data_IF_563965593905
#
_entry.id   IF_563965593905
#
_cell.length_a   1.000
_cell.length_b   1.000
_cell.length_c   1.000
_cell.angle_alpha   90.00
_cell.angle_beta   90.00
_cell.angle_gamma   90.00
#
_symmetry.space_group_name_H-M   'P 1'
#
loop_
_entity.id
_entity.type
_entity.pdbx_description
1 polymer ?
#
# COMPACT_ATOMS: atom_id res chain seq x y z
N UNK A 1 5.65 -68.19 -24.74
CA UNK A 1 4.60 -68.55 -23.76
C UNK A 1 4.66 -67.36 -22.73
N UNK A 2 3.84 -66.72 -22.54
CA UNK A 2 2.34 -66.77 -23.06
C UNK A 2 2.29 -65.03 -23.49
N UNK A 3 1.27 -65.03 -24.49
CA UNK A 3 1.02 -63.79 -24.88
C UNK A 3 0.03 -62.17 -24.16
N UNK A 4 -0.09 -61.91 -25.05
CA UNK A 4 -0.96 -60.29 -24.54
C UNK A 4 -2.67 -60.73 -23.96
N UNK A 5 -2.76 -59.75 -23.60
CA UNK A 5 -4.32 -58.56 -22.78
C UNK A 5 -4.46 -57.88 -23.59
N UNK A 6 -5.07 -57.69 -24.57
CA UNK A 6 -5.09 -56.31 -24.85
C UNK A 6 -6.74 -55.85 -24.76
N UNK A 7 -6.64 -54.72 -23.84
CA UNK A 7 -7.80 -54.29 -23.48
C UNK A 7 -8.20 -53.08 -24.34
N UNK A 8 -8.78 -53.10 -25.75
CA UNK A 8 -9.16 -52.02 -26.46
C UNK A 8 -10.05 -51.91 -26.42
N UNK A 9 -9.82 -50.35 -25.45
CA UNK A 9 -11.52 -49.49 -25.40
C UNK A 9 -11.35 -48.78 -26.56
N UNK A 10 -11.96 -49.48 -27.63
CA UNK A 10 -12.47 -48.81 -28.66
C UNK A 10 -13.89 -48.00 -29.07
N UNK A 11 -13.98 -46.69 -28.67
CA UNK A 11 -15.19 -46.35 -28.44
C UNK A 11 -14.86 -45.00 -30.07
N UNK A 12 -15.15 -45.31 -31.16
CA UNK A 12 -15.37 -44.97 -32.27
C UNK A 12 -15.63 -43.90 -32.38
N UNK A 13 -14.82 -42.85 -32.83
CA UNK A 13 -15.29 -41.43 -33.26
C UNK A 13 -15.11 -41.59 -35.03
N UNK A 14 -16.14 -42.11 -35.23
CA UNK A 14 -16.30 -41.51 -36.92
C UNK A 14 -16.58 -39.88 -36.99
N UNK A 15 -15.75 -39.74 -37.85
CA UNK A 15 -16.03 -38.38 -38.18
C UNK A 15 -14.28 -37.70 -38.20
N UNK A 16 -13.49 -38.20 -39.22
CA UNK A 16 -12.66 -37.06 -40.09
C UNK A 16 -13.37 -36.22 -40.84
N UNK A 17 -13.01 -34.93 -40.41
CA UNK A 17 -13.29 -33.89 -41.26
C UNK A 17 -12.07 -33.46 -41.32
N UNK A 18 -11.41 -33.78 -42.88
CA UNK A 18 -10.20 -32.96 -43.87
C UNK A 18 -10.30 -31.48 -44.03
N UNK A 19 -9.67 -31.16 -43.27
CA UNK A 19 -9.69 -29.55 -43.68
C UNK A 19 -8.76 -28.81 -42.80
N UNK A 20 -7.85 -28.30 -43.18
CA UNK A 20 -6.73 -27.62 -42.43
C UNK A 20 -7.53 -26.23 -42.21
N UNK A 21 -8.35 -26.26 -41.10
CA UNK A 21 -8.82 -25.28 -40.59
C UNK A 21 -8.16 -24.86 -39.54
N UNK A 22 -6.88 -23.36 -39.49
CA UNK A 22 -6.44 -23.18 -38.22
C UNK A 22 -7.62 -23.37 -37.26
N UNK A 23 -7.51 -23.54 -35.65
CA UNK A 23 -8.06 -23.51 -34.70
C UNK A 23 -8.76 -21.96 -34.90
N UNK A 24 -10.01 -21.49 -34.94
CA UNK A 24 -11.09 -20.48 -34.61
C UNK A 24 -10.24 -19.65 -33.05
N UNK A 25 -10.35 -18.28 -32.88
CA UNK A 25 -9.56 -17.65 -31.95
C UNK A 25 -10.43 -17.76 -30.00
N UNK A 26 -11.50 -19.03 -30.20
CA UNK A 26 -11.75 -19.75 -28.98
C UNK A 26 -11.08 -21.01 -29.04
N UNK A 27 -10.99 -21.55 -29.93
CA UNK A 27 -10.44 -23.13 -29.82
C UNK A 27 -8.35 -22.54 -29.58
N UNK A 28 -8.08 -21.68 -30.35
CA UNK A 28 -6.69 -20.99 -29.73
C UNK A 28 -6.62 -21.02 -28.55
N UNK A 29 -7.52 -20.12 -27.97
CA UNK A 29 -7.62 -19.67 -26.46
C UNK A 29 -7.70 -20.56 -25.07
N UNK A 30 -8.62 -21.52 -25.86
CA UNK A 30 -8.88 -23.04 -24.79
C UNK A 30 -7.52 -24.00 -24.86
N UNK A 31 -6.76 -23.83 -26.09
CA UNK A 31 -5.83 -24.47 -26.21
C UNK A 31 -4.50 -24.09 -25.34
N UNK A 32 -4.45 -22.62 -25.34
CA UNK A 32 -2.73 -22.22 -24.78
C UNK A 32 -3.41 -22.15 -23.50
N UNK A 33 -4.58 -22.08 -22.73
CA UNK A 33 -5.50 -22.65 -21.40
C UNK A 33 -4.65 -23.50 -20.60
N UNK A 34 -4.81 -24.58 -21.72
CA UNK A 34 -4.57 -25.82 -21.28
C UNK A 34 -3.51 -25.88 -20.88
N UNK A 35 -2.86 -26.00 -21.92
CA UNK A 35 -1.62 -26.01 -22.17
C UNK A 35 -0.24 -25.14 -21.44
N UNK A 36 -1.40 -23.98 -21.11
CA UNK A 36 -0.04 -22.41 -20.01
C UNK A 36 -0.69 -22.89 -18.31
N UNK A 37 -2.16 -23.12 -18.51
CA UNK A 37 -2.36 -23.04 -17.75
C UNK A 37 -2.79 -24.54 -16.16
N UNK A 38 -3.59 -24.96 -17.28
CA UNK A 38 -4.03 -26.47 -16.48
C UNK A 38 -3.00 -27.42 -16.35
N UNK A 39 -2.06 -27.86 -17.40
CA UNK A 39 -1.13 -29.29 -17.36
C UNK A 39 0.10 -28.43 -16.62
N UNK A 40 0.79 -27.32 -15.96
CA UNK A 40 1.67 -27.06 -14.97
C UNK A 40 1.28 -27.01 -13.70
N UNK A 41 -0.30 -27.14 -13.71
CA UNK A 41 -0.78 -27.14 -12.66
C UNK A 41 -1.39 -25.97 -11.87
N UNK A 42 -1.26 -24.88 -12.68
CA UNK A 42 -1.21 -23.24 -12.32
C UNK A 42 -2.56 -22.83 -12.05
N UNK A 43 -3.57 -23.53 -12.49
CA UNK A 43 -5.17 -23.08 -12.54
C UNK A 43 -5.72 -22.67 -10.93
N UNK A 44 -5.25 -22.70 -9.72
CA UNK A 44 -5.86 -22.95 -8.78
C UNK A 44 -5.04 -21.13 -8.47
N UNK A 45 -3.92 -20.71 -8.83
CA UNK A 45 -3.29 -19.74 -9.00
C UNK A 45 -3.82 -18.74 -9.87
N UNK A 46 -3.88 -18.90 -10.71
CA UNK A 46 -4.60 -18.26 -12.02
C UNK A 46 -5.98 -17.77 -11.49
N UNK A 47 -7.31 -18.58 -11.63
CA UNK A 47 -8.12 -18.39 -10.57
C UNK A 47 -8.57 -17.38 -9.39
N UNK A 48 -7.19 -17.37 -9.00
CA UNK A 48 -7.36 -16.68 -7.61
C UNK A 48 -6.91 -15.15 -7.90
N UNK A 49 -5.89 -15.21 -9.22
CA UNK A 49 -5.47 -13.86 -9.83
C UNK A 49 -6.97 -13.04 -10.63
N UNK A 50 -7.79 -13.74 -11.31
CA UNK A 50 -8.95 -13.86 -11.52
C UNK A 50 -10.26 -13.33 -10.81
N UNK A 51 -10.10 -14.11 -9.56
CA UNK A 51 -11.30 -13.63 -8.31
C UNK A 51 -11.27 -12.59 -7.98
N UNK A 52 -9.56 -12.36 -7.85
CA UNK A 52 -9.43 -10.60 -7.19
C UNK A 52 -9.67 -9.52 -8.26
N UNK A 53 -9.10 -9.87 -9.10
CA UNK A 53 -9.37 -8.56 -10.35
C UNK A 53 -10.93 -8.66 -10.33
N UNK A 54 -11.27 -9.76 -10.72
CA UNK A 54 -13.53 -9.28 -10.81
C UNK A 54 -13.69 -8.81 -9.38
N UNK A 55 -13.68 -8.84 -8.51
CA UNK A 55 -14.15 -8.67 -6.89
C UNK A 55 -13.86 -7.53 -6.83
N UNK A 56 -12.49 -6.93 -6.75
CA UNK A 56 -12.27 -5.80 -6.91
C UNK A 56 -12.81 -4.77 -8.18
N UNK A 57 -12.91 -5.29 -9.26
CA UNK A 57 -13.64 -4.61 -10.15
C UNK A 57 -15.13 -4.48 -9.38
N UNK A 58 -15.70 -5.36 -9.57
CA UNK A 58 -16.93 -5.18 -8.83
C UNK A 58 -17.42 -4.09 -7.48
N UNK A 59 -16.58 -4.48 -6.95
CA UNK A 59 -16.98 -3.97 -5.44
C UNK A 59 -16.51 -2.01 -5.91
N UNK A 60 -15.76 -1.73 -6.17
CA UNK A 60 -15.75 -0.72 -6.80
C UNK A 60 -16.86 -0.23 -8.14
N UNK A 61 -17.48 -1.05 -8.74
CA UNK A 61 -18.12 -0.47 -9.63
C UNK A 61 -20.21 -0.32 -8.69
N UNK A 62 -19.89 -1.24 -7.77
CA UNK A 62 -20.80 -1.50 -6.88
C UNK A 62 -21.17 0.13 -5.83
N UNK A 63 -19.65 0.60 -5.33
CA UNK A 63 -19.83 2.04 -4.46
C UNK A 63 -20.37 3.15 -5.49
N UNK A 64 -19.65 3.12 -6.80
CA UNK A 64 -19.81 3.75 -7.88
C UNK A 64 -21.18 4.04 -8.45
N UNK A 65 -22.18 2.85 -8.62
CA UNK A 65 -23.41 2.93 -8.77
C UNK A 65 -24.26 3.52 -7.46
N UNK A 66 -23.71 3.17 -6.41
CA UNK A 66 -24.40 3.86 -5.09
C UNK A 66 -24.10 5.22 -5.20
N UNK A 67 -23.06 5.80 -5.62
CA UNK A 67 -22.61 7.13 -5.30
C UNK A 67 -23.79 7.56 -6.38
N UNK A 68 -23.42 7.25 -7.84
CA UNK A 68 -24.37 8.04 -8.36
C UNK A 68 -26.32 7.42 -8.41
N UNK A 69 -26.53 7.05 -7.41
CA UNK A 69 -28.11 6.90 -7.27
C UNK A 69 -28.17 6.16 -8.27
N UNK A 70 -27.81 5.08 -8.81
CA UNK A 70 -28.53 4.08 -9.88
C UNK A 70 -29.67 3.37 -8.89
N UNK A 71 -30.93 3.62 -9.84
CA UNK A 71 -32.29 2.80 -9.34
C UNK A 71 -32.49 1.47 -9.02
N UNK A 72 -31.34 0.85 -10.14
CA UNK A 72 -31.84 -0.88 -10.15
C UNK A 72 -30.75 -1.73 -9.78
N UNK A 73 -29.55 -0.45 -8.49
CA UNK A 73 -28.83 -1.32 -7.79
C UNK A 73 -29.21 -1.29 -6.53
N UNK A 74 -29.54 -2.63 -5.48
CA UNK A 74 -29.48 -2.74 -4.62
C UNK A 74 -28.80 -1.80 -3.48
N UNK A 75 -27.72 -1.56 -3.63
CA UNK A 75 -27.72 -0.73 -2.88
C UNK A 75 -26.88 -1.03 -1.65
N UNK A 76 -26.66 -0.38 -0.52
CA UNK A 76 -26.12 -0.99 0.67
C UNK A 76 -26.56 -2.19 1.56
N UNK A 77 -25.96 -2.75 1.97
CA UNK A 77 -26.12 -4.12 2.73
C UNK A 77 -26.48 -3.58 4.50
N UNK A 78 -27.79 -3.42 4.82
CA UNK A 78 -27.82 -2.92 6.20
C UNK A 78 -29.22 -3.45 6.93
N UNK A 79 -29.02 -4.81 6.77
CA UNK A 79 -29.66 -5.54 7.90
C UNK A 79 -29.91 -4.96 9.06
N UNK A 80 -31.01 -4.06 10.26
CA UNK A 80 -31.40 -3.50 11.34
C UNK A 80 -30.39 -2.68 11.29
N UNK A 81 -30.15 -1.72 10.54
CA UNK A 81 -29.47 -0.64 10.51
C UNK A 81 -28.02 -0.40 10.44
N UNK A 82 -26.76 -1.98 10.82
CA UNK A 82 -25.83 -2.47 10.81
C UNK A 82 -25.22 -2.58 9.32
N UNK A 83 -24.78 -1.37 9.27
CA UNK A 83 -23.73 -1.34 8.10
C UNK A 83 -22.43 -2.44 7.65
N UNK A 84 -22.75 -3.57 7.20
CA UNK A 84 -22.08 -4.52 6.96
C UNK A 84 -20.68 -4.25 5.76
N UNK A 85 -19.34 -3.76 6.21
CA UNK A 85 -18.52 -3.69 5.62
C UNK A 85 -18.34 -5.24 4.56
N UNK A 86 -18.01 -4.68 3.06
CA UNK A 86 -17.84 -5.42 2.15
C UNK A 86 -16.53 -6.33 2.39
N UNK A 87 -15.77 -6.15 3.63
CA UNK A 87 -14.43 -6.54 3.81
C UNK A 87 -14.87 -8.00 4.80
N UNK A 88 -15.78 -7.82 5.63
CA UNK A 88 -16.06 -8.96 6.70
C UNK A 88 -16.31 -10.45 5.47
N UNK A 89 -17.31 -10.01 4.22
CA UNK A 89 -17.64 -11.03 3.37
C UNK A 89 -16.02 -11.40 2.65
N UNK A 90 -15.42 -10.95 2.64
CA UNK A 90 -13.80 -11.45 2.14
C UNK A 90 -13.22 -12.21 3.25
N UNK A 91 -13.14 -11.33 4.46
CA UNK A 91 -12.39 -12.57 5.71
C UNK A 91 -13.39 -13.90 5.85
N UNK A 92 -14.70 -14.11 5.26
CA UNK A 92 -15.56 -14.90 4.92
C UNK A 92 -14.94 -15.82 4.01
N UNK A 93 -14.54 -15.44 2.90
CA UNK A 93 -14.25 -15.80 1.84
C UNK A 93 -12.38 -16.83 1.75
N UNK A 94 -12.07 -16.25 2.62
CA UNK A 94 -10.60 -16.45 3.35
C UNK A 94 -10.24 -17.67 4.06
N UNK A 95 -11.41 -17.46 5.39
CA UNK A 95 -11.26 -18.89 6.01
C UNK A 95 -12.13 -19.94 5.43
N UNK A 96 -13.30 -19.45 4.61
CA UNK A 96 -13.49 -20.90 3.74
C UNK A 96 -12.43 -21.18 2.64
N UNK A 97 -11.46 -20.94 2.08
CA UNK A 97 -11.20 -20.86 1.06
C UNK A 97 -9.39 -21.38 1.77
N UNK A 98 -9.15 -20.83 1.95
CA UNK A 98 -7.80 -21.45 3.14
C UNK A 98 -8.04 -22.47 4.23
N UNK A 99 -8.96 -22.83 4.77
CA UNK A 99 -9.41 -23.94 5.46
C UNK A 99 -9.44 -25.18 4.83
N UNK A 100 -10.21 -24.74 3.42
CA UNK A 100 -10.36 -25.49 2.43
C UNK A 100 -9.55 -26.13 1.45
N UNK A 101 -8.37 -25.57 1.23
CA UNK A 101 -7.06 -25.71 0.58
C UNK A 101 -6.48 -26.63 1.34
N UNK A 102 -6.29 -26.93 2.44
CA UNK A 102 -5.72 -27.33 3.41
C UNK A 102 -6.30 -29.14 3.89
N UNK A 103 -7.41 -29.01 3.43
CA UNK A 103 -8.32 -30.31 3.47
C UNK A 103 -8.57 -30.96 2.37
N UNK A 104 -8.71 -30.61 1.04
CA UNK A 104 -8.65 -30.97 -0.36
C UNK A 104 -7.61 -31.66 -0.67
N UNK A 105 -7.66 -32.88 -1.22
CA UNK A 105 -6.54 -33.66 -1.74
C UNK A 105 -5.81 -33.27 -3.45
N UNK A 106 -4.51 -33.38 -3.13
CA UNK A 106 -3.91 -32.80 -4.42
C UNK A 106 -4.50 -32.97 -5.90
N UNK A 107 -5.50 -34.45 -5.82
CA UNK A 107 -5.88 -34.90 -7.10
C UNK A 107 -7.48 -34.11 -7.14
N UNK A 108 -7.94 -33.34 -6.46
CA UNK A 108 -9.01 -32.65 -6.39
C UNK A 108 -9.49 -31.28 -7.28
N UNK A 109 -8.88 -31.28 -8.25
CA UNK A 109 -8.26 -29.73 -9.30
C UNK A 109 -9.24 -29.19 -9.48
N UNK A 110 -10.68 -29.64 -10.02
CA UNK A 110 -11.42 -28.70 -9.33
C UNK A 110 -12.28 -27.61 -8.29
N UNK A 111 -11.98 -28.44 -7.23
CA UNK A 111 -12.32 -28.02 -6.05
C UNK A 111 -10.73 -26.94 -5.29
N UNK A 112 -10.01 -27.45 -6.20
CA UNK A 112 -8.76 -26.46 -5.75
C UNK A 112 -9.30 -25.76 -6.48
N UNK A 113 -9.05 -25.60 -7.68
CA UNK A 113 -9.31 -23.93 -8.52
C UNK A 113 -10.22 -23.19 -8.11
N UNK A 114 -12.00 -23.83 -7.34
CA UNK A 114 -12.55 -23.39 -6.49
C UNK A 114 -12.51 -22.58 -5.71
N UNK A 115 -11.59 -22.83 -5.10
CA UNK A 115 -10.97 -22.56 -3.31
C UNK A 115 -9.95 -21.29 -3.54
N UNK A 116 -8.93 -21.55 -5.25
CA UNK A 116 -8.16 -20.48 -5.68
C UNK A 116 -9.09 -19.21 -5.93
N UNK A 117 -9.81 -19.04 -6.97
CA UNK A 117 -11.15 -18.32 -7.00
C UNK A 117 -11.89 -17.71 -5.64
N UNK A 118 -12.43 -18.49 -4.81
CA UNK A 118 -12.94 -17.76 -3.71
C UNK A 118 -11.47 -17.03 -2.65
N UNK A 119 -10.60 -17.59 -2.66
CA UNK A 119 -9.66 -17.17 -2.20
C UNK A 119 -9.42 -15.58 -2.64
N UNK A 120 -9.30 -15.33 -4.02
CA UNK A 120 -9.33 -14.67 -5.00
C UNK A 120 -9.94 -13.12 -4.12
N UNK A 121 -11.21 -14.02 -4.75
CA UNK A 121 -12.53 -13.01 -3.99
C UNK A 121 -12.35 -12.47 -2.74
N UNK A 122 -11.54 -13.24 -1.80
CA UNK A 122 -11.45 -12.10 -0.48
C UNK A 122 -10.39 -11.60 -0.68
N UNK A 123 -8.97 -11.47 -1.59
CA UNK A 123 -8.47 -10.79 -1.47
C UNK A 123 -8.85 -9.63 -2.20
N UNK A 124 -9.66 -9.40 -2.95
CA UNK A 124 -10.48 -8.24 -3.36
C UNK A 124 -11.08 -7.46 -3.26
N UNK A 125 -12.04 -8.10 -1.92
CA UNK A 125 -12.92 -7.50 -1.46
C UNK A 125 -12.12 -7.13 0.23
N UNK A 126 -10.87 -7.36 0.39
CA UNK A 126 -10.46 -6.99 1.87
C UNK A 126 -9.40 -6.10 1.82
N UNK A 127 -8.91 -5.81 0.56
CA UNK A 127 -8.02 -5.22 -0.07
C UNK A 127 -8.38 -4.03 -0.92
N UNK A 128 -9.78 -3.90 -0.85
CA UNK A 128 -10.29 -2.35 -1.05
C UNK A 128 -10.64 -1.61 -0.21
N UNK A 129 -10.47 -2.29 1.03
CA UNK A 129 -11.05 -1.66 2.32
C UNK A 129 -9.43 -1.47 3.49
N UNK A 130 -7.97 -1.53 2.68
CA UNK A 130 -6.86 -2.11 2.82
C UNK A 130 -6.36 -0.66 3.81
N UNK A 131 -6.77 0.60 3.55
CA UNK A 131 -6.31 2.18 4.07
C UNK A 131 -7.46 1.81 5.57
N UNK A 132 -8.67 1.30 5.76
CA UNK A 132 -9.33 0.82 6.67
C UNK A 132 -8.91 0.05 8.06
N UNK A 133 -8.51 -0.72 7.43
CA UNK A 133 -7.83 -1.84 8.13
C UNK A 133 -6.13 -1.23 8.91
N UNK A 134 -5.73 -0.24 8.43
CA UNK A 134 -4.39 0.02 9.01
C UNK A 134 -4.68 1.05 9.17
N UNK A 135 -5.40 2.26 9.78
CA UNK A 135 -6.25 3.41 10.45
C UNK A 135 -7.67 2.96 10.88
N UNK A 136 -8.10 2.88 11.76
CA UNK A 136 -9.60 2.63 12.34
C UNK A 136 -10.18 3.73 12.73
N UNK A 137 -9.23 4.64 13.06
CA UNK A 137 -9.88 5.59 13.24
C UNK A 137 -10.89 6.86 12.36
N UNK A 138 -12.09 6.13 11.94
CA UNK A 138 -12.71 7.05 11.28
C UNK A 138 -12.61 8.57 11.72
N UNK A 139 -12.43 9.19 10.16
CA UNK A 139 -11.81 10.72 9.84
C UNK A 139 -10.57 10.45 9.21
N UNK A 140 -10.07 10.12 7.92
CA UNK A 140 -9.24 11.25 7.01
C UNK A 140 -9.98 10.86 5.59
N UNK A 141 -9.59 11.96 4.91
CA UNK A 141 -10.20 12.21 3.59
C UNK A 141 -9.23 11.76 2.62
N UNK A 142 -9.84 11.77 1.21
CA UNK A 142 -9.73 11.63 -0.14
C UNK A 142 -8.46 11.24 -0.49
N UNK A 143 -7.48 11.03 0.42
CA UNK A 143 -6.22 10.59 -0.45
C UNK A 143 -6.04 9.52 -0.27
N UNK A 144 -7.02 8.42 0.79
CA UNK A 144 -6.14 7.11 0.91
C UNK A 144 -7.18 5.91 0.27
N UNK A 145 -7.75 6.74 -0.67
CA UNK A 145 -8.58 5.44 -2.11
C UNK A 145 -7.68 4.41 -2.95
N UNK A 146 -6.11 6.05 -2.94
CA UNK A 146 -5.18 5.77 -3.48
C UNK A 146 -4.05 4.22 -2.71
N UNK A 147 -4.29 4.53 -1.21
CA UNK A 147 -3.54 3.44 -0.60
C UNK A 147 -3.86 2.36 -1.03
N UNK A 148 -5.25 2.16 -1.14
CA UNK A 148 -6.36 0.23 -1.26
C UNK A 148 -5.74 -0.03 -2.63
N UNK A 149 -5.72 0.88 -3.77
CA UNK A 149 -5.44 0.67 -5.26
C UNK A 149 -4.04 0.44 -4.61
N UNK A 150 -3.01 1.00 -4.68
CA UNK A 150 -1.92 0.48 -4.54
C UNK A 150 -1.56 -0.93 -3.79
N UNK A 151 -2.35 -1.12 -2.53
CA UNK A 151 -2.13 -2.61 -2.18
C UNK A 151 -2.49 -3.63 -2.93
N UNK A 152 -3.86 -3.23 -3.70
CA UNK A 152 -4.25 -3.75 -4.41
C UNK A 152 -3.43 -4.48 -6.09
N UNK A 153 -3.04 -3.05 -6.72
CA UNK A 153 -2.09 -3.24 -7.58
C UNK A 153 -0.98 -3.85 -7.58
N UNK A 154 0.09 -4.12 -6.03
CA UNK A 154 0.40 -4.76 -5.54
C UNK A 154 0.55 -6.39 -5.89
N UNK A 155 -0.85 -6.80 -5.14
CA UNK A 155 -1.04 -8.17 -4.97
C UNK A 155 -1.35 -8.80 -6.38
N UNK A 156 -2.32 -7.95 -7.07
CA UNK A 156 -2.31 -8.70 -8.67
C UNK A 156 -0.59 -8.96 -9.21
N UNK A 157 0.03 -7.56 -9.12
CA UNK A 157 1.04 -7.93 -9.44
C UNK A 157 2.18 -9.24 -9.04
N UNK A 158 1.97 -9.28 -8.00
CA UNK A 158 2.66 -10.50 -6.90
C UNK A 158 2.58 -11.87 -7.48
N UNK A 159 0.98 -11.77 -7.14
CA UNK A 159 0.14 -12.89 -7.74
C UNK A 159 0.43 -13.48 -9.56
N UNK A 160 0.12 -12.62 -10.35
CA UNK A 160 0.91 -12.69 -11.70
C UNK A 160 2.19 -13.12 -11.87
N UNK A 161 3.15 -12.51 -11.38
CA UNK A 161 4.55 -13.06 -11.28
C UNK A 161 4.41 -14.07 -10.76
N UNK A 162 4.06 -14.62 -10.13
CA UNK A 162 4.45 -16.17 -8.81
C UNK A 162 3.46 -17.01 -10.16
N UNK A 163 2.67 -16.78 -11.07
CA UNK A 163 1.95 -17.26 -12.35
C UNK A 163 2.70 -17.16 -13.12
N UNK A 164 4.07 -16.73 -13.82
CA UNK A 164 4.45 -16.61 -14.69
C UNK A 164 5.93 -17.31 -14.16
N UNK A 165 6.56 -16.62 -13.35
CA UNK A 165 8.05 -17.60 -13.05
C UNK A 165 8.02 -18.84 -12.16
N UNK A 166 6.68 -18.78 -11.25
CA UNK A 166 6.58 -20.42 -10.25
C UNK A 166 6.76 -20.02 -8.95
N UNK A 167 6.74 -20.88 -8.21
CA UNK A 167 7.41 -20.34 -7.18
C UNK A 167 8.90 -20.09 -7.01
N UNK A 168 9.53 -19.11 -5.84
CA UNK A 168 11.14 -19.32 -6.10
C UNK A 168 11.66 -20.43 -5.47
N UNK A 169 10.88 -21.26 -4.84
CA UNK A 169 11.47 -22.45 -4.29
C UNK A 169 12.32 -23.43 -5.48
N UNK A 170 11.63 -23.30 -6.25
CA UNK A 170 12.26 -24.46 -7.31
C UNK A 170 13.96 -23.91 -7.99
N UNK A 171 14.34 -23.10 -6.96
CA UNK A 171 16.01 -23.07 -6.87
C UNK A 171 16.59 -24.65 -6.58
N UNK A 172 15.96 -25.47 -5.67
CA UNK A 172 16.14 -26.70 -5.29
C UNK A 172 16.16 -27.66 -6.25
N UNK A 173 15.96 -27.35 -7.64
CA UNK A 173 15.87 -28.28 -8.64
C UNK A 173 17.14 -28.49 -9.66
N UNK A 174 17.52 -27.20 -9.31
CA UNK A 174 18.81 -27.00 -9.90
C UNK A 174 19.97 -27.52 -10.10
N UNK A 175 20.01 -28.88 -9.15
CA UNK A 175 21.03 -29.25 -8.46
C UNK A 175 22.38 -28.61 -7.44
N UNK A 176 21.80 -27.42 -7.00
CA UNK A 176 22.45 -26.55 -6.14
C UNK A 176 22.82 -26.89 -4.70
N UNK A 177 24.37 -27.22 -3.98
CA UNK A 177 24.27 -27.46 -3.02
C UNK A 177 23.19 -26.96 -1.67
N UNK A 178 22.82 -27.07 -0.75
CA UNK A 178 22.14 -26.25 0.31
C UNK A 178 22.37 -25.36 0.77
N UNK A 179 23.87 -25.07 0.69
CA UNK A 179 24.81 -24.31 0.94
C UNK A 179 24.66 -22.66 0.58
N UNK A 180 24.58 -23.80 -0.99
CA UNK A 180 25.02 -22.19 -2.47
C UNK A 180 23.22 -21.85 -2.40
N UNK A 181 22.34 -22.36 -1.91
CA UNK A 181 20.95 -22.31 -2.45
C UNK A 181 20.74 -21.07 -0.86
N UNK A 182 21.01 -21.73 0.18
CA UNK A 182 20.90 -20.65 1.11
C UNK A 182 22.02 -18.97 1.28
N UNK A 183 23.12 -19.39 0.47
CA UNK A 183 23.91 -18.18 0.57
C UNK A 183 23.10 -17.02 -0.52
N UNK A 184 22.34 -17.83 -1.92
CA UNK A 184 21.75 -17.09 -2.74
C UNK A 184 20.71 -16.65 -1.83
N UNK A 185 19.86 -17.35 -1.52
CA UNK A 185 18.44 -16.71 -0.42
C UNK A 185 18.96 -15.79 0.48
N UNK A 186 19.96 -15.82 0.93
CA UNK A 186 20.19 -14.89 2.00
C UNK A 186 21.04 -13.31 1.00
N UNK A 187 21.69 -13.81 0.26
CA UNK A 187 22.08 -12.47 -0.25
C UNK A 187 21.26 -11.80 -1.35
N UNK A 188 19.83 -12.22 -1.82
CA UNK A 188 18.80 -11.64 -2.27
C UNK A 188 17.86 -10.58 -0.85
N UNK A 189 17.80 -11.85 0.31
CA UNK A 189 17.48 -10.82 1.36
C UNK A 189 17.84 -9.68 1.73
N UNK A 190 19.27 -9.80 1.58
CA UNK A 190 20.51 -8.73 1.99
C UNK A 190 19.92 -7.22 0.83
N UNK A 191 20.02 -7.99 -0.61
CA UNK A 191 19.53 -6.76 -1.56
C UNK A 191 18.05 -6.41 -1.67
N UNK A 192 16.98 -6.71 -0.85
CA UNK A 192 15.90 -6.79 -0.44
C UNK A 192 15.71 -5.39 0.28
N UNK A 193 16.29 -6.17 1.65
CA UNK A 193 16.79 -5.10 2.81
C UNK A 193 17.22 -3.73 2.40
N UNK A 194 18.52 -3.86 2.01
CA UNK A 194 18.90 -2.25 1.27
C UNK A 194 18.00 -1.68 0.69
N UNK A 195 17.37 -2.65 -0.60
CA UNK A 195 16.25 -1.30 -1.36
C UNK A 195 15.01 -1.05 -0.50
N UNK A 196 14.79 -1.63 0.34
CA UNK A 196 13.58 -1.60 1.39
C UNK A 196 14.25 0.12 2.01
N UNK A 197 15.31 0.17 2.89
CA UNK A 197 16.26 0.59 3.18
C UNK A 197 16.19 2.48 2.81
N UNK A 198 16.42 2.17 1.59
CA UNK A 198 16.71 3.38 0.61
C UNK A 198 15.31 3.74 0.16
N UNK A 199 14.29 3.43 0.46
CA UNK A 199 12.89 3.70 0.46
C UNK A 199 12.41 3.44 -0.95
N UNK A 200 12.43 2.03 -1.58
CA UNK A 200 11.91 2.22 -2.72
C UNK A 200 11.23 0.73 -2.61
N UNK A 201 10.08 0.55 -1.70
CA UNK A 201 9.03 -0.44 -1.46
C UNK A 201 8.80 -1.00 -2.55
N UNK A 202 8.22 -0.83 -3.83
CA UNK A 202 8.28 -1.64 -4.92
C UNK A 202 8.69 -2.24 -5.79
N UNK A 203 10.17 -2.04 -5.63
CA UNK A 203 11.17 -2.32 -6.29
C UNK A 203 12.27 -3.86 -5.43
N UNK A 204 11.64 -3.29 -3.87
CA UNK A 204 11.93 -4.04 -2.87
C UNK A 204 11.10 -5.66 -3.03
N UNK A 205 9.84 -4.97 -2.86
CA UNK A 205 8.86 -6.30 -2.71
C UNK A 205 8.54 -7.04 -4.02
N UNK A 206 8.69 -6.11 -5.42
CA UNK A 206 8.89 -6.76 -6.62
C UNK A 206 10.28 -7.83 -6.53
N UNK A 207 11.60 -7.11 -5.91
CA UNK A 207 12.65 -7.67 -6.26
C UNK A 207 13.05 -9.04 -5.16
N UNK A 208 11.84 -9.26 -4.55
CA UNK A 208 11.70 -10.56 -3.80
C UNK A 208 11.78 -11.61 -4.63
N UNK A 209 10.68 -11.60 -5.33
CA UNK A 209 10.48 -12.51 -6.89
C UNK A 209 11.49 -12.51 -8.39
N UNK A 210 12.13 -11.22 -7.87
CA UNK A 210 13.29 -10.65 -8.97
C UNK A 210 14.20 -10.13 -8.67
N UNK A 211 15.38 -10.73 -8.40
CA UNK A 211 16.66 -10.67 -7.41
C UNK A 211 17.06 -9.29 -8.81
N UNK A 212 17.34 -9.30 -9.91
CA UNK A 212 17.77 -8.25 -10.65
C UNK A 212 17.30 -6.92 -10.50
N UNK A 213 15.56 -6.88 -9.91
CA UNK A 213 15.13 -5.54 -9.80
C UNK A 213 15.83 -4.67 -8.55
N UNK A 214 15.79 -5.74 -7.48
CA UNK A 214 16.63 -5.27 -6.26
C UNK A 214 18.23 -5.32 -6.68
N UNK A 215 18.94 -5.49 -7.44
CA UNK A 215 20.18 -5.01 -7.21
C UNK A 215 20.45 -3.75 -8.01
N UNK A 216 19.22 -3.18 -9.20
CA UNK A 216 19.20 -2.02 -9.15
C UNK A 216 18.64 -1.24 -8.72
N UNK A 217 17.77 -1.74 -7.43
CA UNK A 217 17.61 -0.84 -6.50
C UNK A 217 18.83 -0.52 -5.38
N UNK A 218 18.95 -1.57 -5.33
CA UNK A 218 20.35 -0.99 -4.08
C UNK A 218 21.58 -0.48 -4.52
N UNK A 219 21.95 -0.91 -6.20
CA UNK A 219 23.47 0.30 -6.89
C UNK A 219 22.65 1.76 -6.79
N UNK A 220 20.92 1.84 -7.11
CA UNK A 220 20.39 3.47 -7.49
C UNK A 220 20.58 4.04 -6.43
N UNK A 221 21.00 5.51 -6.59
CA UNK A 221 20.36 6.42 -5.06
C UNK A 221 18.99 6.29 -4.47
N UNK A 222 19.02 6.61 -3.29
CA UNK A 222 18.27 6.31 -1.96
C UNK A 222 17.32 7.43 -2.23
N UNK A 223 15.81 7.11 -1.90
CA UNK A 223 15.13 8.32 -1.73
C UNK A 223 15.93 8.74 -0.84
N UNK A 224 15.22 10.85 -0.42
CA UNK A 224 15.70 11.45 -0.26
C UNK A 224 14.87 11.59 1.05
N UNK A 225 14.02 11.08 1.09
CA UNK A 225 13.29 10.89 3.08
C UNK A 225 13.64 9.60 3.55
N UNK A 226 14.83 8.73 2.99
CA UNK A 226 14.48 7.24 3.45
C UNK A 226 15.33 7.33 4.72
N UNK A 227 15.04 6.32 5.72
CA UNK A 227 16.41 5.56 6.52
C UNK A 227 17.69 5.92 6.03
N UNK A 228 18.38 5.26 4.85
CA UNK A 228 19.26 4.85 4.81
C UNK A 228 19.66 6.49 3.97
N UNK A 229 18.88 7.54 3.04
CA UNK A 229 19.43 8.86 3.22
C UNK A 229 19.45 10.01 4.28
N UNK A 230 19.00 9.68 5.23
CA UNK A 230 19.08 10.29 7.03
C UNK A 230 20.67 9.91 7.25
N UNK A 231 20.70 8.23 7.26
CA UNK A 231 21.86 7.90 8.05
C UNK A 231 23.12 8.30 6.71
N UNK A 232 23.49 8.07 6.03
CA UNK A 232 24.36 8.00 5.28
C UNK A 232 24.82 9.19 4.04
N UNK A 233 23.56 10.18 4.33
CA UNK A 233 23.56 11.54 3.31
C UNK A 233 23.87 12.74 3.88
N UNK A 234 23.43 12.23 5.14
CA UNK A 234 23.42 13.88 6.26
C UNK A 234 24.37 14.57 6.32
N UNK A 235 25.87 14.06 6.43
CA UNK A 235 27.30 14.60 6.17
C UNK A 235 27.78 14.97 4.65
N UNK A 236 26.75 14.37 3.29
CA UNK A 236 27.41 14.70 2.71
C UNK A 236 26.25 15.67 1.78
N UNK A 237 26.28 16.87 1.70
CA UNK A 237 25.53 17.49 1.11
C UNK A 237 25.78 17.58 -0.86
N UNK A 238 26.04 17.66 -1.16
CA UNK A 238 26.56 16.84 -2.53
C UNK A 238 25.25 15.88 -2.99
N UNK A 239 25.37 14.96 -1.91
CA UNK A 239 24.46 13.51 -2.71
C UNK A 239 23.36 13.56 -1.85
N UNK A 240 22.52 14.22 -1.41
CA UNK A 240 21.43 15.07 -0.87
C UNK A 240 21.04 15.53 -1.89
N UNK A 241 21.77 16.39 -2.41
CA UNK A 241 21.04 17.87 -3.57
C UNK A 241 20.92 16.90 -4.75
N UNK A 242 21.78 15.97 -5.00
CA UNK A 242 21.68 15.36 -6.59
C UNK A 242 20.53 14.21 -6.45
N UNK A 243 20.40 13.59 -5.00
CA UNK A 243 19.31 12.35 -4.81
C UNK A 243 17.88 13.67 -5.01
N UNK A 244 17.93 14.98 -4.35
CA UNK A 244 16.41 15.76 -4.43
C UNK A 244 16.05 16.32 -6.08
N UNK A 245 17.38 16.32 -6.67
CA UNK A 245 16.89 16.63 -7.66
C UNK A 245 16.26 15.75 -8.63
N UNK A 246 16.60 14.90 -8.52
CA UNK A 246 16.68 13.58 -9.47
C UNK A 246 15.11 13.38 -9.05
N UNK A 247 14.64 12.87 -8.07
CA UNK A 247 13.54 12.69 -7.02
C UNK A 247 12.36 13.77 -7.68
N UNK A 248 13.00 14.80 -7.74
CA UNK A 248 11.71 16.28 -8.11
C UNK A 248 11.68 16.38 -9.56
N UNK A 249 12.62 15.56 -10.50
CA UNK A 249 12.52 15.47 -12.14
C UNK A 249 10.70 14.30 -12.06
N UNK A 250 11.40 13.12 -11.41
CA UNK A 250 10.50 12.06 -11.88
C UNK A 250 9.80 12.05 -11.26
N UNK A 251 9.07 12.11 -10.09
CA UNK A 251 7.89 11.87 -8.84
C UNK A 251 7.12 13.30 -9.24
N UNK A 252 7.32 14.55 -10.27
CA UNK A 252 6.47 15.13 -10.02
C UNK A 252 5.49 14.47 -11.73
N UNK A 253 6.24 14.23 -12.62
CA UNK A 253 6.01 13.30 -13.85
C UNK A 253 4.98 11.70 -13.77
N UNK A 254 5.52 11.18 -12.52
CA UNK A 254 4.60 10.16 -12.31
C UNK A 254 4.15 9.89 -11.30
N UNK A 255 3.84 10.87 -10.46
CA UNK A 255 2.91 11.09 -9.68
C UNK A 255 1.43 11.76 -10.01
N UNK A 256 1.77 12.83 -11.26
CA UNK A 256 0.66 12.98 -12.16
C UNK A 256 0.01 12.16 -12.72
N UNK A 257 0.67 11.30 -13.50
CA UNK A 257 0.00 10.16 -14.57
C UNK A 257 -0.84 8.94 -13.49
N UNK A 258 0.07 8.76 -12.21
CA UNK A 258 -0.93 7.86 -11.17
C UNK A 258 -1.97 8.26 -10.71
N UNK A 259 -2.28 9.64 -10.41
CA UNK A 259 -3.22 10.90 -9.98
C UNK A 259 -4.03 10.21 -10.81
N UNK A 260 -4.50 10.70 -12.24
CA UNK A 260 -5.14 10.37 -13.25
C UNK A 260 -5.25 8.93 -13.32
N UNK A 261 -4.33 8.03 -13.68
CA UNK A 261 -5.09 6.38 -13.32
C UNK A 261 -5.78 6.16 -12.14
N UNK A 262 -5.11 6.46 -11.19
CA UNK A 262 -6.23 6.58 -9.84
C UNK A 262 -8.06 7.31 -9.42
N UNK A 263 -7.97 8.47 -10.19
CA UNK A 263 -8.82 9.25 -10.54
C UNK A 263 -10.04 8.50 -11.70
N UNK A 264 -9.16 7.67 -12.57
CA UNK A 264 -10.50 6.71 -13.56
C UNK A 264 -10.39 5.67 -12.55
N UNK A 265 -10.06 4.95 -11.64
CA UNK A 265 -10.30 3.95 -11.16
C UNK A 265 -11.23 3.94 -9.58
N UNK A 266 -10.68 4.63 -8.64
CA UNK A 266 -11.23 4.89 -7.60
C UNK A 266 -11.95 6.01 -7.52
N UNK A 267 -11.96 7.42 -8.45
CA UNK A 267 -13.15 8.47 -8.79
C UNK A 267 -12.43 9.79 -7.88
N UNK A 268 -12.46 10.39 -8.67
CA UNK A 268 -12.03 12.07 -8.44
C UNK A 268 -12.13 11.92 -6.76
N UNK A 269 -11.31 12.96 -6.13
CA UNK A 269 -11.35 13.14 -4.88
C UNK A 269 -13.03 14.33 -4.99
N UNK A 270 -13.37 14.24 -3.88
CA UNK A 270 -14.60 15.08 -3.92
C UNK A 270 -13.99 16.49 -2.79
N UNK A 271 -13.63 17.63 -3.44
CA UNK A 271 -13.37 18.56 -2.86
C UNK A 271 -13.70 18.30 -1.51
N UNK A 272 -12.74 18.55 -0.34
CA UNK A 272 -13.11 18.41 0.79
C UNK A 272 -13.54 20.26 0.46
N UNK A 273 -15.02 20.58 1.34
CA UNK A 273 -15.09 21.52 1.57
C UNK A 273 -14.81 22.44 2.11
N UNK A 274 -14.34 23.31 2.68
CA UNK A 274 -13.84 24.41 3.78
C UNK A 274 -14.98 23.68 4.51
N UNK A 275 -14.68 23.35 5.74
CA UNK A 275 -15.46 22.96 6.91
C UNK A 275 -15.85 24.80 7.28
N UNK A 276 -17.83 25.32 6.99
CA UNK A 276 -18.21 26.40 6.84
C UNK A 276 -17.73 26.57 8.61
N UNK A 277 -17.32 26.34 9.85
CA UNK A 277 -17.49 26.44 10.68
C UNK A 277 -15.59 27.29 11.05
N UNK A 278 -14.53 27.13 10.03
CA UNK A 278 -13.43 27.67 10.97
C UNK A 278 -13.08 29.23 10.10
N UNK A 279 -14.32 29.96 9.29
CA UNK A 279 -14.13 30.70 8.76
C UNK A 279 -14.86 31.41 10.01
N UNK A 280 -15.84 30.75 10.10
CA UNK A 280 -17.16 31.86 10.81
C UNK A 280 -16.94 31.53 12.66
N UNK A 281 -15.69 30.84 12.89
CA UNK A 281 -15.68 30.84 14.10
C UNK A 281 -14.44 32.04 13.99
N UNK A 282 -13.41 32.37 13.12
CA UNK A 282 -12.74 33.21 12.68
C UNK A 282 -12.96 34.47 13.09
N UNK A 283 -14.74 34.72 12.31
CA UNK A 283 -15.50 35.84 12.14
C UNK A 283 -16.11 36.25 13.77
N UNK A 284 -16.43 35.14 14.21
CA UNK A 284 -17.67 35.25 15.50
C UNK A 284 -16.87 35.73 16.26
N UNK A 285 -15.17 35.61 16.67
CA UNK A 285 -14.67 36.06 17.77
C UNK A 285 -13.54 36.96 17.13
N UNK A 286 -13.86 37.85 16.23
CA UNK A 286 -13.54 38.86 15.68
C UNK A 286 -14.85 40.15 15.94
N UNK A 287 -15.74 39.70 15.84
CA UNK A 287 -16.69 40.51 15.65
C UNK A 287 -17.53 40.59 17.12
N UNK A 288 -16.39 40.13 18.37
CA UNK A 288 -16.90 39.95 19.79
C UNK A 288 -15.49 40.75 20.35
N UNK A 289 -14.71 41.22 19.46
CA UNK A 289 -13.48 42.60 19.94
C UNK A 289 -14.55 43.87 19.82
N UNK A 290 -14.44 44.99 20.42
CA UNK A 290 -14.64 45.78 19.93
C UNK A 290 -13.62 46.85 19.54
N UNK A 291 -14.19 47.59 18.21
CA UNK A 291 -13.34 48.20 17.25
C UNK A 291 -12.48 49.32 18.45
N UNK A 292 -11.20 48.95 18.21
CA UNK A 292 -10.54 49.79 18.99
C UNK A 292 -10.85 50.97 18.78
N UNK A 293 -10.68 52.15 19.44
CA UNK A 293 -10.93 53.41 19.51
C UNK A 293 -10.00 54.30 18.44
N UNK A 294 -10.62 55.44 17.91
CA UNK A 294 -9.61 56.22 16.73
C UNK A 294 -8.09 56.47 17.20
N UNK A 295 -8.21 56.40 18.67
CA UNK A 295 -6.37 56.45 18.95
C UNK A 295 -5.83 55.48 18.75
N UNK A 296 -6.41 54.04 19.34
CA UNK A 296 -5.76 53.07 19.61
C UNK A 296 -5.80 52.29 17.82
N UNK A 297 -6.49 52.50 16.95
CA UNK A 297 -6.39 52.29 15.28
C UNK A 297 -5.44 52.78 14.54
N UNK A 298 -4.95 54.30 15.08
CA UNK A 298 -3.82 55.22 14.82
C UNK A 298 -2.36 54.86 15.27
N UNK A 299 -2.54 54.02 16.49
CA UNK A 299 -1.15 53.67 17.05
C UNK A 299 -0.64 52.70 16.11
N UNK A 300 -1.88 51.74 16.13
CA UNK A 300 -1.20 50.26 15.07
C UNK A 300 -1.21 50.35 13.70
N UNK A 301 -1.56 51.42 13.45
CA UNK A 301 -1.12 51.85 11.79
C UNK A 301 0.39 52.66 11.99
N UNK A 302 -0.05 52.81 12.98
CA UNK A 302 1.89 53.79 13.17
C UNK A 302 2.89 52.30 12.86
N UNK A 303 2.35 51.72 14.03
CA UNK A 303 3.63 50.51 14.27
C UNK A 303 3.36 49.06 13.06
N UNK A 304 2.15 49.15 12.08
CA UNK A 304 2.56 48.89 11.36
C UNK A 304 3.22 49.10 10.07
N UNK A 305 3.66 50.41 10.23
CA UNK A 305 4.11 51.15 9.19
C UNK A 305 5.80 51.69 9.34
N UNK A 306 5.79 51.66 10.52
CA UNK A 306 7.12 51.11 10.98
C UNK A 306 7.81 50.04 10.92
N UNK A 307 6.81 48.85 11.55
CA UNK A 307 7.02 47.38 11.02
C UNK A 307 7.30 46.92 9.43
N UNK A 308 6.68 47.71 8.43
CA UNK A 308 6.94 47.70 6.96
C UNK A 308 8.43 48.50 6.84
N UNK A 309 8.56 49.48 7.84
CA UNK A 309 9.94 50.47 6.95
C UNK A 309 10.75 49.74 7.77
N UNK A 310 11.18 48.90 8.47
CA UNK A 310 11.99 47.80 9.25
C UNK A 310 12.86 47.16 7.85
N UNK A 311 13.92 47.49 7.88
CA UNK A 311 15.00 46.51 7.06
C UNK A 311 14.98 44.96 7.17
N UNK A 312 15.09 44.16 6.16
CA UNK A 312 14.86 42.67 6.65
C UNK A 312 15.78 41.81 7.45
N UNK A 313 17.27 42.45 7.49
CA UNK A 313 18.13 42.23 8.51
C UNK A 313 18.06 42.44 9.50
N UNK A 314 17.00 43.66 10.64
CA UNK A 314 16.47 43.41 11.71
C UNK A 314 15.54 42.61 11.80
N UNK A 315 14.21 42.19 11.14
CA UNK A 315 14.22 41.33 11.34
C UNK A 315 14.64 40.04 11.41
N UNK A 316 15.73 40.09 10.35
CA UNK A 316 16.11 38.25 10.88
C UNK A 316 16.81 38.23 12.22
N UNK A 317 17.50 39.66 12.76
CA UNK A 317 18.19 38.91 14.09
C UNK A 317 17.45 39.83 15.23
N UNK A 318 16.17 39.99 15.22
CA UNK A 318 14.76 39.85 16.07
C UNK A 318 14.34 38.25 15.97
N UNK A 319 14.28 37.68 14.80
CA UNK A 319 13.92 36.51 15.10
C UNK A 319 14.87 35.53 15.59
N UNK A 320 16.15 35.81 15.14
CA UNK A 320 17.43 34.86 15.83
C UNK A 320 17.69 35.30 17.11
N UNK A 321 17.28 36.48 17.69
CA UNK A 321 17.46 36.65 19.12
C UNK A 321 15.91 35.91 20.19
N UNK A 322 14.60 36.17 19.48
CA UNK A 322 14.09 35.32 19.27
C UNK A 322 13.88 33.97 19.74
N UNK A 323 14.56 32.86 18.90
CA UNK A 323 15.19 31.70 19.18
C UNK A 323 16.34 31.47 19.78
N UNK A 324 17.22 32.25 20.23
CA UNK A 324 18.41 32.12 20.76
C UNK A 324 17.75 31.77 22.59
N UNK A 325 16.58 32.93 22.56
CA UNK A 325 15.89 33.25 23.86
C UNK A 325 14.79 31.88 24.43
N UNK A 326 13.91 31.15 23.44
CA UNK A 326 13.78 29.87 23.28
C UNK A 326 14.59 28.94 23.42
N UNK A 327 15.72 28.49 23.13
CA UNK A 327 16.44 27.91 23.15
C UNK A 327 17.24 27.69 24.73
N UNK A 328 17.33 29.03 25.25
CA UNK A 328 18.19 29.07 26.88
C UNK A 328 16.92 28.72 27.62
N UNK A 329 15.35 29.44 27.49
CA UNK A 329 14.58 28.38 28.18
C UNK A 329 14.02 27.18 28.29
N UNK A 330 14.66 26.37 27.09
CA UNK A 330 14.23 25.44 26.93
C UNK A 330 15.55 24.27 27.76
N UNK A 331 16.70 24.85 27.32
CA UNK A 331 17.93 24.58 28.52
C UNK A 331 17.65 24.89 29.67
N UNK A 332 17.77 25.35 30.24
CA UNK A 332 17.11 25.91 31.67
C UNK A 332 16.18 25.27 32.42
N UNK A 333 14.76 24.74 31.34
CA UNK A 333 14.09 23.73 31.72
C UNK A 333 14.73 22.25 31.70
N UNK A 334 15.41 21.70 31.19
CA UNK A 334 16.13 20.42 31.02
C UNK A 334 17.07 20.52 32.09
N UNK A 335 17.58 22.24 32.83
CA UNK A 335 18.40 21.72 33.96
C UNK A 335 17.69 21.21 35.35
N UNK A 336 16.48 22.16 35.40
CA UNK A 336 15.68 21.83 36.32
C UNK A 336 15.00 20.72 36.54
N UNK A 337 14.90 19.37 35.28
CA UNK A 337 14.18 18.56 34.90
C UNK A 337 15.46 17.51 35.81
N UNK A 338 16.44 18.12 35.18
CA UNK A 338 17.98 17.06 36.15
C UNK A 338 17.59 17.40 37.25
N UNK A 339 17.93 18.35 37.84
CA UNK A 339 18.38 18.37 39.24
C UNK A 339 16.91 17.90 40.09
N UNK A 340 15.87 17.80 39.60
CA UNK A 340 14.49 17.60 40.55
C UNK A 340 15.29 15.70 40.43
N UNK A 341 15.46 14.90 39.38
CA UNK A 341 15.84 13.92 39.37
C UNK A 341 17.12 13.14 40.44
N UNK A 342 17.52 13.98 40.76
CA UNK A 342 18.72 13.47 41.66
C UNK A 342 18.35 14.17 43.20
N UNK A 343 17.65 14.54 43.41
CA UNK A 343 16.96 14.83 44.77
C UNK A 343 15.96 13.73 45.57
N UNK A 344 15.70 12.70 44.38
CA UNK A 344 15.04 11.77 45.60
C UNK A 344 15.60 10.75 46.44
N UNK A 345 14.95 11.06 47.43
CA UNK A 345 16.02 10.15 48.82
C UNK A 345 15.94 8.83 48.52
N UNK A 346 16.83 8.25 48.29
CA UNK A 346 16.61 6.67 48.29
C UNK A 346 16.13 6.16 50.08
N UNK A 347 15.05 5.35 50.77
CA UNK A 347 15.05 4.51 51.81
C UNK A 347 13.38 4.93 52.16
N UNK A 348 12.65 4.22 52.24
CA UNK A 348 12.72 3.30 53.20
C UNK A 348 11.65 1.92 53.12
N UNK A 349 11.75 0.51 53.14
CA UNK A 349 10.78 0.03 53.45
C UNK A 349 10.49 -0.46 54.87
N UNK A 350 9.62 -0.82 55.50
CA UNK A 350 8.64 -1.92 55.31
C UNK A 350 7.52 -1.51 55.96
N UNK A 351 6.35 -2.34 55.58
CA UNK A 351 5.19 -2.22 56.40
C UNK A 351 4.65 -4.10 56.15
N UNK A 352 4.57 -5.11 57.35
CA UNK A 352 4.00 -6.20 57.66
C UNK A 352 2.77 -6.13 58.61
N UNK A 353 1.56 -6.84 58.70
CA UNK A 353 0.88 -6.97 59.62
C UNK A 353 -0.86 -6.88 58.84
N UNK A 354 -1.44 -7.71 58.86
CA UNK A 354 -2.03 -9.23 59.40
C UNK A 354 -2.01 -9.88 58.82
#
# INVERSE_FOLDING_TARGET
MVESVSVQVVTAASGEPGASGAPGLFGTLVREYRVLIVEPGKEPLFLLLVGFILSFAFIRLSVRLIRHGVRWWPGNITPGGLHIHHMVFGIFFWLVAGIGSFTIPAAADGWRSLLGFLFGVGCGLVLDEFALILHLEDVYWSEQGRKSVDAVILGILLTGLLLVIGPPVGFYELGGSPLGVTAVLCANLVLVVVTLLKGKIWTGLLGIMLPPLCLVGAVRLALPSSPWARWRYTGRARRMARARRREARLHRRLDRLKQRFFDLIAGAPTPALPVPGRRAAARGEADGVPAPGPVTAAVLAAEEEERRAEPWTARLAARRATAAARRRAVRAGRRTARTVRVRRPRGSGPFRTR
#
